data_IF_560375629477
#
_entry.id   IF_560375629477
#
_cell.length_a   1.000
_cell.length_b   1.000
_cell.length_c   1.000
_cell.angle_alpha   90.00
_cell.angle_beta   90.00
_cell.angle_gamma   90.00
#
_symmetry.space_group_name_H-M   'P 1'
#
loop_
_entity.id
_entity.type
_entity.pdbx_description
1 polymer ?
#
# COMPACT_ATOMS: atom_id res chain seq x y z
N UNK A 1 17.32 -53.61 -49.90
CA UNK A 1 17.99 -51.50 -48.90
C UNK A 1 16.22 -51.39 -48.73
N UNK A 2 16.09 -51.02 -47.55
CA UNK A 2 15.39 -50.81 -46.94
C UNK A 2 15.86 -48.68 -46.72
N UNK A 3 14.69 -47.71 -47.74
CA UNK A 3 14.88 -46.81 -47.06
C UNK A 3 13.92 -46.29 -45.72
N UNK A 4 15.02 -45.33 -45.03
CA UNK A 4 14.08 -44.69 -43.76
C UNK A 4 14.18 -43.63 -44.61
N UNK A 5 12.57 -43.18 -43.84
CA UNK A 5 12.27 -41.72 -44.14
C UNK A 5 11.99 -41.05 -42.46
N UNK A 6 13.49 -40.30 -42.64
CA UNK A 6 13.01 -38.94 -41.60
C UNK A 6 12.15 -38.65 -41.59
N UNK A 7 11.32 -38.51 -40.73
CA UNK A 7 10.26 -37.68 -40.27
C UNK A 7 10.53 -36.50 -39.28
N UNK A 8 11.05 -34.71 -39.59
CA UNK A 8 11.48 -33.80 -38.89
C UNK A 8 9.87 -33.36 -38.58
N UNK A 9 9.43 -33.57 -37.39
CA UNK A 9 8.47 -32.80 -36.54
C UNK A 9 8.83 -31.99 -36.01
N UNK A 10 8.48 -30.46 -36.79
CA UNK A 10 8.29 -29.33 -36.59
C UNK A 10 7.59 -28.92 -35.27
N UNK A 11 8.10 -29.17 -33.74
CA UNK A 11 7.40 -28.20 -33.18
C UNK A 11 7.61 -26.77 -33.56
N UNK A 12 6.42 -26.11 -33.63
CA UNK A 12 5.88 -24.60 -33.69
C UNK A 12 5.54 -24.30 -32.00
N UNK A 13 6.46 -23.94 -31.49
CA UNK A 13 6.15 -23.20 -30.26
C UNK A 13 5.39 -21.77 -30.34
N UNK A 14 4.04 -22.03 -30.43
CA UNK A 14 3.34 -21.09 -30.32
C UNK A 14 3.69 -20.85 -28.81
N UNK A 15 4.68 -19.72 -28.32
CA UNK A 15 4.51 -19.07 -27.17
C UNK A 15 2.91 -18.08 -26.75
N UNK A 16 2.40 -18.51 -26.00
CA UNK A 16 1.39 -17.88 -25.31
C UNK A 16 1.59 -16.82 -24.68
N UNK A 17 2.41 -15.93 -24.52
CA UNK A 17 2.86 -14.59 -23.86
C UNK A 17 1.72 -14.30 -23.06
N UNK A 18 1.02 -15.06 -22.43
CA UNK A 18 0.07 -14.49 -21.44
C UNK A 18 0.79 -14.07 -20.20
N UNK A 19 0.91 -12.83 -19.92
CA UNK A 19 1.61 -12.37 -18.90
C UNK A 19 0.85 -11.92 -18.20
N UNK A 20 0.13 -12.80 -17.39
CA UNK A 20 -0.90 -12.68 -16.20
C UNK A 20 -0.03 -11.93 -14.91
N UNK A 21 -0.64 -11.10 -14.68
CA UNK A 21 -0.40 -10.30 -13.59
C UNK A 21 -1.15 -10.81 -11.98
N UNK A 22 -1.70 -11.87 -12.32
CA UNK A 22 -2.05 -12.29 -10.96
C UNK A 22 -1.60 -13.00 -10.14
N UNK A 23 -1.72 -12.65 -9.40
CA UNK A 23 -0.65 -13.04 -8.21
C UNK A 23 -1.54 -13.43 -6.53
N UNK A 24 -1.45 -14.65 -5.67
CA UNK A 24 -2.12 -14.35 -4.21
C UNK A 24 -0.97 -13.27 -3.22
N UNK A 25 -1.58 -13.14 -1.95
CA UNK A 25 -1.03 -12.18 -1.39
C UNK A 25 0.58 -13.28 -0.77
N UNK A 26 1.76 -11.96 -0.50
CA UNK A 26 2.59 -13.13 0.44
C UNK A 26 3.08 -12.02 1.40
N UNK A 27 3.28 -12.94 2.62
CA UNK A 27 3.81 -12.33 3.75
C UNK A 27 5.73 -12.25 3.55
N UNK A 28 6.28 -10.98 3.77
CA UNK A 28 7.50 -11.20 3.48
C UNK A 28 8.15 -11.29 4.96
N UNK A 29 9.30 -11.62 4.63
CA UNK A 29 10.44 -11.99 5.69
C UNK A 29 10.64 -10.35 6.90
N UNK A 30 10.38 -10.76 8.53
CA UNK A 30 10.81 -9.25 9.03
C UNK A 30 12.88 -9.71 9.69
N UNK A 31 12.89 -8.79 10.02
CA UNK A 31 12.96 -7.66 9.92
C UNK A 31 12.94 -6.70 8.27
N UNK A 32 12.08 -6.20 7.63
CA UNK A 32 12.24 -5.31 6.95
C UNK A 32 13.42 -5.16 6.11
N UNK A 33 14.56 -5.25 5.18
CA UNK A 33 15.20 -4.41 4.48
C UNK A 33 15.38 -2.65 4.05
N UNK A 34 15.90 -2.13 4.90
CA UNK A 34 15.90 -0.42 4.16
C UNK A 34 16.30 -0.60 2.81
N UNK A 35 15.73 -0.27 1.89
CA UNK A 35 15.99 -0.59 0.52
C UNK A 35 15.34 1.01 -0.53
N UNK A 36 15.89 1.59 -1.55
CA UNK A 36 15.93 1.97 -2.60
C UNK A 36 15.46 1.08 -3.98
N UNK A 37 14.26 1.29 -4.71
CA UNK A 37 14.45 0.80 -6.27
C UNK A 37 13.83 1.38 -6.58
N UNK A 38 14.57 1.66 -8.13
CA UNK A 38 14.34 2.25 -8.74
C UNK A 38 13.76 1.17 -10.56
N UNK A 39 12.00 1.63 -10.68
CA UNK A 39 11.36 0.36 -11.94
C UNK A 39 12.17 1.67 -12.86
N UNK A 40 12.12 0.64 -13.77
CA UNK A 40 12.13 1.02 -15.28
C UNK A 40 11.09 0.97 -15.84
N UNK A 41 11.21 2.23 -16.32
CA UNK A 41 10.21 2.32 -17.97
C UNK A 41 10.54 2.42 -18.97
N UNK A 42 10.79 1.31 -19.83
CA UNK A 42 11.29 1.76 -21.08
C UNK A 42 10.20 2.16 -22.52
N UNK A 43 9.21 2.76 -21.53
CA UNK A 43 8.19 3.16 -23.01
C UNK A 43 8.22 4.70 -22.46
N UNK A 44 9.39 5.57 -22.17
CA UNK A 44 9.26 6.88 -21.93
C UNK A 44 9.29 8.15 -22.99
N UNK A 45 7.84 8.50 -23.51
CA UNK A 45 7.45 9.39 -24.30
C UNK A 45 7.12 10.92 -23.82
N UNK A 46 6.82 12.10 -24.15
CA UNK A 46 5.92 13.06 -23.46
C UNK A 46 6.54 13.68 -22.48
N UNK A 47 5.12 14.13 -21.66
CA UNK A 47 5.73 14.59 -20.23
C UNK A 47 6.14 13.40 -19.46
N UNK A 48 7.00 13.83 -18.46
CA UNK A 48 7.26 13.02 -17.29
C UNK A 48 7.34 13.02 -16.22
N UNK A 49 6.22 11.97 -15.71
CA UNK A 49 6.11 12.22 -14.22
C UNK A 49 6.75 11.11 -13.13
N UNK A 50 7.89 11.74 -12.02
CA UNK A 50 7.86 10.29 -10.86
C UNK A 50 7.04 10.64 -9.98
N UNK A 51 6.97 9.19 -9.38
CA UNK A 51 6.39 9.13 -8.36
C UNK A 51 7.52 8.27 -7.77
N UNK A 52 7.34 8.52 -6.27
CA UNK A 52 8.02 8.07 -5.09
C UNK A 52 6.84 7.62 -4.24
N UNK A 53 7.10 6.18 -3.30
CA UNK A 53 6.51 5.70 -2.77
C UNK A 53 6.69 4.72 -1.40
N UNK A 54 6.33 4.03 -0.49
CA UNK A 54 6.84 2.97 0.11
C UNK A 54 5.92 1.94 0.38
N UNK A 55 6.52 1.13 0.58
CA UNK A 55 6.10 0.06 1.14
C UNK A 55 6.66 -0.60 2.01
N UNK A 56 6.08 -1.16 3.13
CA UNK A 56 7.31 -1.27 4.70
C UNK A 56 8.48 -0.08 4.96
N UNK A 57 9.41 -1.13 4.57
CA UNK A 57 10.88 0.26 4.70
C UNK A 57 11.63 -0.30 3.12
N UNK A 58 10.25 -0.18 2.44
CA UNK A 58 11.59 -0.24 0.44
C UNK A 58 10.82 0.64 -0.13
N UNK A 59 11.24 2.19 -0.53
CA UNK A 59 11.38 2.64 -1.55
C UNK A 59 11.14 2.55 -3.01
N UNK A 60 9.98 2.75 -3.31
CA UNK A 60 9.82 2.59 -4.90
C UNK A 60 9.77 4.10 -5.59
N UNK A 61 10.75 4.04 -6.33
CA UNK A 61 10.53 5.06 -7.79
C UNK A 61 10.21 4.78 -9.10
N UNK A 62 9.75 5.54 -9.53
CA UNK A 62 9.29 5.01 -11.42
C UNK A 62 9.06 6.57 -12.01
N UNK A 63 8.67 6.44 -13.28
CA UNK A 63 8.93 7.47 -14.13
C UNK A 63 7.65 6.79 -14.86
N UNK A 64 6.42 7.78 -15.21
CA UNK A 64 5.25 7.65 -16.19
C UNK A 64 5.62 8.44 -17.62
N UNK A 65 5.26 8.46 -18.60
CA UNK A 65 4.97 8.66 -19.58
C UNK A 65 3.55 9.48 -19.51
N UNK A 66 3.25 10.68 -19.43
CA UNK A 66 1.87 11.00 -19.91
C UNK A 66 1.31 11.67 -20.73
N UNK A 67 0.72 11.66 -21.42
CA UNK A 67 0.62 12.48 -22.79
C UNK A 67 -0.35 13.88 -22.24
N UNK A 68 0.12 14.96 -22.30
CA UNK A 68 -0.69 16.03 -21.58
C UNK A 68 -1.89 16.69 -23.08
N UNK A 69 -1.59 16.02 -24.35
CA UNK A 69 -2.77 16.34 -24.80
C UNK A 69 -4.16 15.66 -24.71
N UNK A 70 -3.44 14.56 -24.67
CA UNK A 70 -4.78 13.47 -23.62
C UNK A 70 -5.53 14.13 -22.73
N UNK A 71 -4.21 14.58 -21.42
CA UNK A 71 -4.84 15.10 -20.02
C UNK A 71 -5.75 16.14 -20.33
N UNK A 72 -5.28 16.91 -21.32
CA UNK A 72 -6.36 18.63 -21.46
C UNK A 72 -7.55 17.82 -22.03
N UNK A 73 -7.23 16.98 -23.52
CA UNK A 73 -8.92 16.46 -23.38
C UNK A 73 -9.65 15.44 -22.92
N UNK A 74 -9.07 15.04 -21.73
CA UNK A 74 -10.14 14.12 -20.49
C UNK A 74 -10.54 15.31 -19.47
N UNK A 75 -9.57 16.27 -19.13
CA UNK A 75 -9.84 17.44 -18.08
C UNK A 75 -10.90 18.37 -18.55
N UNK A 76 -11.15 17.77 -19.69
CA UNK A 76 -12.88 18.86 -20.42
C UNK A 76 -13.65 18.17 -20.83
N UNK A 77 -13.68 17.00 -20.55
CA UNK A 77 -14.45 15.41 -20.94
C UNK A 77 -15.67 16.24 -19.96
N UNK A 78 -16.86 15.65 -20.39
CA UNK A 78 -18.34 15.62 -19.43
C UNK A 78 -18.07 14.78 -18.26
N UNK A 79 -18.20 15.26 -17.04
CA UNK A 79 -17.92 14.34 -15.81
C UNK A 79 -19.64 14.22 -15.16
N UNK A 80 -20.58 14.99 -15.97
CA UNK A 80 -22.62 14.71 -15.78
C UNK A 80 -22.44 12.88 -16.29
N UNK A 81 -23.42 12.33 -15.47
CA UNK A 81 -23.90 11.65 -16.27
C UNK A 81 -25.22 11.60 -16.57
N UNK A 82 -26.02 12.24 -16.82
CA UNK A 82 -26.94 13.23 -16.96
C UNK A 82 -28.01 12.93 -16.00
N UNK A 83 -27.56 12.81 -15.07
CA UNK A 83 -28.94 12.44 -13.76
C UNK A 83 -28.35 13.34 -12.41
N UNK A 84 -29.72 14.13 -12.15
CA UNK A 84 -29.55 15.29 -10.99
C UNK A 84 -29.68 14.79 -10.19
N UNK A 85 -28.78 14.45 -9.04
CA UNK A 85 -28.88 14.12 -7.50
C UNK A 85 -28.71 15.05 -6.62
N UNK A 86 -30.05 15.51 -5.80
CA UNK A 86 -29.94 16.93 -4.58
C UNK A 86 -28.50 16.84 -3.92
N UNK A 87 -27.69 15.28 -4.00
CA UNK A 87 -26.80 15.21 -2.42
C UNK A 87 -25.74 14.37 -3.00
N UNK A 88 -24.68 14.90 -3.31
CA UNK A 88 -23.41 13.91 -3.83
C UNK A 88 -23.46 13.30 -4.80
N UNK A 89 -22.17 12.58 -5.37
CA UNK A 89 -22.43 11.81 -6.52
C UNK A 89 -23.10 10.26 -6.57
N UNK A 90 -24.02 10.26 -6.93
CA UNK A 90 -24.29 8.53 -7.01
C UNK A 90 -23.87 7.30 -7.14
N UNK A 91 -24.49 6.40 -7.16
CA UNK A 91 -23.47 5.01 -7.69
C UNK A 91 -23.66 5.19 -9.23
N UNK A 92 -24.47 5.87 -9.79
CA UNK A 92 -24.62 5.69 -11.42
C UNK A 92 -24.13 7.14 -11.91
N UNK A 93 -23.34 7.77 -10.80
CA UNK A 93 -22.73 8.57 -11.70
C UNK A 93 -21.12 8.41 -11.84
N UNK A 94 -20.51 7.52 -10.67
CA UNK A 94 -19.46 6.80 -10.75
C UNK A 94 -19.08 6.60 -12.14
N UNK A 95 -19.97 5.40 -12.93
CA UNK A 95 -19.93 4.73 -13.81
C UNK A 95 -19.24 5.54 -14.76
N UNK A 96 -18.69 6.69 -15.34
CA UNK A 96 -18.44 8.10 -16.26
C UNK A 96 -17.11 7.61 -15.95
N UNK A 97 -16.43 7.96 -14.79
CA UNK A 97 -15.03 7.42 -14.71
C UNK A 97 -14.51 6.43 -14.48
N UNK A 98 -15.47 5.26 -14.02
CA UNK A 98 -14.79 4.07 -13.56
C UNK A 98 -14.89 3.35 -15.46
N UNK A 99 -15.69 3.55 -15.90
CA UNK A 99 -15.91 3.15 -17.69
C UNK A 99 -14.94 3.77 -18.86
N UNK A 100 -14.48 5.02 -18.31
CA UNK A 100 -13.42 5.57 -19.32
C UNK A 100 -12.70 4.88 -19.26
N UNK A 101 -12.30 5.21 -20.62
CA UNK A 101 -11.09 4.42 -21.02
C UNK A 101 -9.93 5.08 -21.55
N UNK A 102 -9.73 6.28 -21.66
CA UNK A 102 -8.91 7.23 -21.88
C UNK A 102 -7.22 7.10 -21.18
N UNK A 103 -6.81 6.02 -19.78
CA UNK A 103 -6.87 5.85 -19.43
C UNK A 103 -5.93 4.52 -19.49
N UNK A 104 -6.16 3.82 -20.34
CA UNK A 104 -6.01 1.92 -20.39
C UNK A 104 -4.35 2.00 -20.92
N UNK A 105 -4.08 2.82 -21.58
CA UNK A 105 -2.07 2.50 -21.76
C UNK A 105 -1.67 2.71 -20.70
N UNK A 106 -1.84 4.07 -19.90
CA UNK A 106 -1.19 4.60 -18.80
C UNK A 106 -1.41 3.46 -17.66
N UNK A 107 -2.20 2.90 -17.64
CA UNK A 107 -2.82 1.81 -16.24
C UNK A 107 -2.06 0.69 -16.39
N UNK A 108 -1.72 0.13 -18.19
CA UNK A 108 -1.44 -0.92 -18.66
C UNK A 108 0.45 -0.75 -18.74
N UNK A 109 1.00 0.39 -18.46
CA UNK A 109 2.42 0.52 -18.59
C UNK A 109 2.74 0.54 -16.62
N UNK A 110 1.85 1.59 -16.15
CA UNK A 110 2.15 0.89 -14.38
C UNK A 110 1.91 -0.24 -13.79
N UNK A 111 0.83 -1.44 -14.42
CA UNK A 111 1.25 -2.96 -14.43
C UNK A 111 2.34 -3.34 -14.92
N UNK A 112 3.26 -2.89 -16.15
CA UNK A 112 3.60 -3.58 -16.39
C UNK A 112 5.52 -3.47 -16.03
N UNK A 113 5.40 -2.04 -15.79
CA UNK A 113 6.10 -1.10 -14.77
C UNK A 113 6.59 -2.21 -13.30
N UNK A 114 5.55 -2.12 -12.75
CA UNK A 114 5.77 -2.96 -11.16
C UNK A 114 5.60 -4.62 -11.38
N UNK A 115 5.33 -5.22 -12.45
CA UNK A 115 5.51 -6.32 -13.01
C UNK A 115 6.48 -7.07 -12.92
N UNK A 116 7.24 -6.39 -13.68
CA UNK A 116 8.66 -6.32 -14.03
C UNK A 116 10.23 -5.97 -13.31
N UNK A 117 9.56 -5.37 -12.18
CA UNK A 117 10.01 -4.72 -10.73
C UNK A 117 11.61 -6.28 -10.34
N UNK A 118 12.55 -6.27 -10.75
CA UNK A 118 13.81 -7.01 -10.20
C UNK A 118 13.77 -7.13 -8.49
N UNK A 119 13.53 -6.60 -7.85
CA UNK A 119 14.04 -6.29 -6.59
C UNK A 119 12.38 -6.28 -6.04
N UNK A 120 12.46 -6.76 -4.53
CA UNK A 120 11.42 -7.22 -3.51
C UNK A 120 10.39 -8.32 -4.59
N UNK A 121 10.57 -9.53 -4.72
CA UNK A 121 9.35 -10.35 -5.45
C UNK A 121 8.75 -10.87 -4.72
N UNK A 122 9.07 -10.55 -3.19
CA UNK A 122 8.10 -11.28 -1.68
C UNK A 122 6.89 -10.05 -1.53
N UNK A 123 7.23 -8.94 -2.36
CA UNK A 123 6.00 -8.11 -2.33
C UNK A 123 4.98 -8.46 -3.36
N UNK A 124 3.67 -8.62 -3.03
CA UNK A 124 2.89 -9.09 -4.46
C UNK A 124 2.43 -7.65 -5.28
N UNK A 125 1.97 -7.79 -6.26
CA UNK A 125 1.56 -7.02 -6.95
C UNK A 125 0.09 -6.02 -6.10
N UNK A 126 -0.66 -6.75 -5.45
CA UNK A 126 -1.72 -6.04 -5.13
C UNK A 126 -1.37 -5.01 -3.93
N UNK A 127 -0.18 -5.43 -3.14
CA UNK A 127 0.49 -5.01 -1.69
C UNK A 127 1.10 -3.34 -2.83
N UNK A 128 1.91 -3.75 -3.52
CA UNK A 128 2.37 -2.36 -4.34
C UNK A 128 1.94 -1.57 -4.70
N UNK A 129 0.38 -2.12 -5.97
CA UNK A 129 -0.75 -0.89 -6.08
C UNK A 129 -1.56 -0.03 -5.51
N UNK A 130 -1.53 -0.91 -4.28
CA UNK A 130 -2.26 -0.16 -2.70
C UNK A 130 -1.40 0.92 -2.28
N UNK A 131 0.06 0.27 -2.11
CA UNK A 131 1.32 1.36 -1.64
C UNK A 131 0.64 2.87 -2.46
N UNK A 132 1.51 2.43 -4.03
CA UNK A 132 1.76 3.56 -4.45
C UNK A 132 0.20 4.36 -4.49
N UNK A 133 -0.51 3.98 -5.30
CA UNK A 133 -2.19 4.53 -5.03
C UNK A 133 -2.39 5.49 -3.60
N UNK A 134 -1.70 4.77 -2.51
CA UNK A 134 -2.27 5.46 -1.14
C UNK A 134 -1.15 6.84 -0.92
N UNK A 135 0.33 6.36 -1.80
CA UNK A 135 0.92 7.60 -1.64
C UNK A 135 0.75 9.17 -2.72
N UNK A 136 -0.35 9.27 -4.01
CA UNK A 136 -0.74 9.98 -4.29
C UNK A 136 -1.74 10.33 -3.06
N UNK A 137 -1.00 12.24 -3.28
CA UNK A 137 -1.82 13.58 -2.64
C UNK A 137 -3.17 13.77 -2.24
N UNK A 138 -3.35 13.66 -0.90
CA UNK A 138 -4.83 13.77 -0.42
C UNK A 138 -5.35 15.40 -1.27
N UNK A 139 -6.34 15.29 -1.69
CA UNK A 139 -7.34 16.61 -2.26
C UNK A 139 -8.30 16.59 -0.99
N UNK A 140 -7.95 17.11 -0.21
CA UNK A 140 -8.98 18.06 0.91
C UNK A 140 -9.76 18.95 0.23
N UNK A 141 -9.13 19.32 -0.62
CA UNK A 141 -10.17 20.62 -1.09
C UNK A 141 -10.67 20.61 -2.41
N UNK A 142 -11.14 19.38 -3.07
CA UNK A 142 -11.70 18.83 -4.07
C UNK A 142 -12.90 19.36 -4.46
N UNK A 143 -13.13 19.79 -5.20
CA UNK A 143 -14.67 21.00 -5.39
C UNK A 143 -15.22 19.93 -6.28
N UNK A 144 -14.82 18.94 -7.45
CA UNK A 144 -15.03 18.13 -8.79
C UNK A 144 -14.17 16.57 -8.58
N UNK A 145 -15.22 15.72 -8.87
CA UNK A 145 -14.44 14.73 -9.16
C UNK A 145 -13.45 14.20 -10.51
N UNK A 146 -12.37 13.79 -10.56
CA UNK A 146 -11.34 13.73 -11.68
C UNK A 146 -11.32 12.20 -12.06
N UNK A 147 -11.14 12.38 -13.66
CA UNK A 147 -10.65 11.11 -14.24
C UNK A 147 -9.79 10.74 -14.06
N UNK A 148 -8.92 9.03 -13.89
CA UNK A 148 -7.44 8.76 -13.48
C UNK A 148 -6.67 9.32 -14.14
N UNK A 149 -7.17 9.52 -15.38
CA UNK A 149 -5.71 10.26 -15.84
C UNK A 149 -5.88 12.19 -15.20
N UNK A 150 -6.77 12.85 -15.17
CA UNK A 150 -5.94 13.59 -14.31
C UNK A 150 -5.75 13.65 -12.94
N UNK A 151 -6.12 12.37 -12.38
CA UNK A 151 -5.76 11.72 -10.95
C UNK A 151 -4.12 11.55 -10.69
N UNK A 152 -3.81 11.02 -12.02
CA UNK A 152 -2.45 10.98 -12.38
C UNK A 152 -1.31 11.39 -12.36
N UNK A 153 -2.08 12.66 -13.52
CA UNK A 153 -1.27 13.65 -13.77
C UNK A 153 -1.15 14.84 -12.89
N UNK A 154 -1.92 14.97 -12.35
CA UNK A 154 -1.93 15.92 -11.11
C UNK A 154 -0.75 15.53 -9.99
N UNK A 155 -1.17 14.01 -9.64
CA UNK A 155 -0.51 13.45 -8.55
C UNK A 155 -1.38 13.70 -7.43
N UNK A 156 -2.67 14.04 -7.18
CA UNK A 156 -3.03 14.31 -6.54
C UNK A 156 -4.95 13.72 -6.63
N UNK A 157 -5.85 13.45 -5.49
CA UNK A 157 -7.05 12.98 -5.84
C UNK A 157 -7.36 12.76 -4.66
N UNK A 158 -8.87 12.98 -4.63
CA UNK A 158 -9.95 12.94 -3.39
C UNK A 158 -10.25 11.32 -2.72
N UNK A 159 -11.02 10.80 -1.93
CA UNK A 159 -11.44 9.33 -1.50
C UNK A 159 -12.10 8.62 -2.79
N UNK A 160 -12.95 9.63 -3.79
CA UNK A 160 -13.47 9.09 -5.12
C UNK A 160 -12.08 8.71 -5.84
N UNK A 161 -11.89 9.56 -6.29
CA UNK A 161 -10.38 9.77 -7.14
C UNK A 161 -9.28 8.85 -7.06
N UNK A 162 -9.09 8.53 -5.61
CA UNK A 162 -8.10 7.38 -5.44
C UNK A 162 -8.55 6.06 -5.54
N UNK A 163 -9.74 5.90 -5.44
CA UNK A 163 -10.56 4.16 -5.26
C UNK A 163 -10.74 4.06 -6.56
N UNK A 164 -11.27 4.91 -7.30
CA UNK A 164 -11.51 4.94 -8.70
C UNK A 164 -10.30 4.57 -9.46
N UNK A 165 -9.16 5.33 -8.99
CA UNK A 165 -7.58 4.48 -9.56
C UNK A 165 -7.07 3.25 -9.27
N UNK A 166 -7.05 2.75 -8.20
CA UNK A 166 -6.92 1.53 -7.51
C UNK A 166 -8.15 0.57 -8.03
N UNK A 167 -9.16 0.43 -7.81
CA UNK A 167 -10.22 -0.52 -8.39
C UNK A 167 -9.73 -0.90 -9.93
N UNK A 168 -9.58 0.02 -10.53
CA UNK A 168 -9.07 -0.04 -11.83
C UNK A 168 -8.10 -0.74 -12.37
N UNK A 169 -7.31 -0.40 -11.57
CA UNK A 169 -5.65 -0.68 -11.55
C UNK A 169 -5.47 -2.35 -11.38
N UNK A 170 -6.49 -2.71 -10.16
CA UNK A 170 -6.96 -3.60 -9.65
C UNK A 170 -7.30 -4.86 -11.15
N UNK A 171 -8.32 -4.30 -11.54
CA UNK A 171 -9.58 -4.63 -12.35
C UNK A 171 -9.02 -5.01 -13.53
N UNK A 172 -7.46 -4.23 -14.16
CA UNK A 172 -6.88 -4.17 -15.30
C UNK A 172 -5.73 -5.66 -14.96
N UNK A 173 -5.21 -5.50 -13.93
CA UNK A 173 -4.45 -6.43 -13.50
C UNK A 173 -5.46 -8.01 -13.33
N UNK A 174 -6.69 -8.04 -13.39
CA UNK A 174 -7.52 -9.20 -13.37
C UNK A 174 -7.93 -9.72 -12.08
N UNK A 175 -7.92 -9.00 -11.26
CA UNK A 175 -9.03 -8.65 -9.59
C UNK A 175 -10.00 -8.39 -9.89
N UNK A 176 -11.09 -9.10 -9.15
CA UNK A 176 -12.48 -8.76 -8.72
C UNK A 176 -12.27 -7.69 -7.92
N UNK A 177 -13.01 -6.28 -8.51
CA UNK A 177 -12.96 -5.52 -7.21
C UNK A 177 -14.42 -4.83 -7.34
N UNK A 178 -14.84 -4.19 -6.26
CA UNK A 178 -15.70 -3.17 -6.49
C UNK A 178 -15.60 -1.81 -5.46
N UNK A 179 -15.86 -0.65 -5.35
CA UNK A 179 -16.40 0.61 -4.71
C UNK A 179 -17.14 0.51 -3.99
N UNK A 180 -17.01 0.77 -2.13
CA UNK A 180 -17.57 1.03 -1.54
C UNK A 180 -17.88 2.07 -1.37
N UNK A 181 -19.52 2.74 -1.59
CA UNK A 181 -19.76 4.26 -1.50
C UNK A 181 -20.94 4.62 0.01
N UNK A 182 -19.82 4.90 0.65
CA UNK A 182 -21.24 5.33 1.82
C UNK A 182 -21.13 7.12 1.51
N UNK A 183 -22.73 6.96 1.34
CA UNK A 183 -23.53 8.43 0.64
C UNK A 183 -23.59 9.60 2.05
N UNK A 184 -23.72 8.78 3.34
CA UNK A 184 -23.84 9.82 4.82
C UNK A 184 -22.53 10.20 4.95
N UNK A 185 -21.67 9.20 4.92
CA UNK A 185 -20.21 9.63 5.35
C UNK A 185 -19.18 10.19 4.50
N UNK A 186 -20.40 10.34 3.20
CA UNK A 186 -18.96 11.22 1.89
C UNK A 186 -17.57 10.22 1.65
N UNK A 187 -17.47 8.98 1.59
CA UNK A 187 -16.31 8.38 1.60
C UNK A 187 -16.44 7.12 0.54
N UNK A 188 -15.32 6.86 -0.26
CA UNK A 188 -15.14 5.88 -0.85
C UNK A 188 -14.01 4.91 -0.32
N UNK A 189 -13.99 3.84 -0.43
CA UNK A 189 -12.87 2.75 -0.52
C UNK A 189 -13.39 1.70 -1.71
N UNK A 190 -12.15 1.22 -1.04
CA UNK A 190 -12.03 -0.05 -2.37
C UNK A 190 -12.17 -1.64 -1.89
N UNK A 191 -13.28 -2.50 -3.27
CA UNK A 191 -13.34 -3.87 -2.45
C UNK A 191 -12.33 -4.67 -3.06
N UNK A 192 -11.84 -5.85 -2.54
CA UNK A 192 -10.62 -6.22 -3.02
C UNK A 192 -11.94 -7.96 -3.03
N UNK A 193 -11.97 -8.60 -3.95
CA UNK A 193 -12.45 -10.03 -3.74
C UNK A 193 -11.18 -11.31 -3.24
N UNK A 194 -11.24 -12.03 -2.30
CA UNK A 194 -10.86 -12.98 -1.45
C UNK A 194 -11.31 -14.01 -1.49
N UNK A 195 -11.05 -15.11 -1.13
CA UNK A 195 -11.33 -16.67 -1.39
C UNK A 195 -11.78 -16.79 -0.03
N UNK A 196 -11.29 -16.22 1.31
CA UNK A 196 -11.52 -16.24 2.24
C UNK A 196 -12.75 -15.66 2.84
N UNK A 197 -14.16 -16.13 3.44
CA UNK A 197 -15.21 -15.47 2.90
C UNK A 197 -15.49 -15.04 4.28
N UNK A 198 -14.43 -15.58 5.84
CA UNK A 198 -14.79 -15.54 7.04
C UNK A 198 -14.17 -14.38 7.60
N UNK A 199 -12.77 -14.24 6.63
CA UNK A 199 -12.17 -12.73 6.85
C UNK A 199 -12.48 -11.55 5.80
N UNK A 200 -13.71 -11.67 5.08
CA UNK A 200 -13.98 -10.48 4.35
C UNK A 200 -14.79 -9.62 5.11
N UNK A 201 -14.90 -8.47 4.51
CA UNK A 201 -15.53 -7.10 5.25
C UNK A 201 -17.14 -7.27 4.97
N UNK A 202 -17.27 -7.21 3.18
CA UNK A 202 -18.70 -7.27 2.80
C UNK A 202 -18.53 -8.68 1.51
N UNK A 203 -19.81 -9.04 1.40
CA UNK A 203 -19.85 -10.08 -0.31
C UNK A 203 -18.90 -10.41 -0.60
N UNK A 204 -17.69 -10.97 0.31
CA UNK A 204 -16.70 -11.41 0.20
C UNK A 204 -15.42 -10.54 -0.21
N UNK A 205 -15.51 -9.27 0.03
CA UNK A 205 -14.47 -8.19 -0.26
C UNK A 205 -13.94 -7.77 1.12
N UNK A 206 -12.70 -7.60 0.57
CA UNK A 206 -11.68 -6.91 2.23
C UNK A 206 -12.01 -5.33 1.58
N UNK A 207 -11.78 -4.52 2.62
CA UNK A 207 -11.90 -2.99 2.71
C UNK A 207 -10.52 -2.72 2.18
N UNK A 208 -10.16 -1.67 1.27
CA UNK A 208 -9.00 -1.24 1.19
C UNK A 208 -8.68 0.34 1.14
N UNK A 209 -8.58 1.25 2.32
CA UNK A 209 -8.11 2.30 2.37
C UNK A 209 -7.56 2.83 1.09
N UNK A 210 -7.73 4.11 0.84
CA UNK A 210 -6.74 4.51 -0.63
C UNK A 210 -6.34 6.28 -0.14
N UNK A 211 -7.00 6.58 0.96
CA UNK A 211 -6.46 7.92 1.61
C UNK A 211 -5.49 8.37 2.34
N UNK A 212 -4.62 7.45 2.90
CA UNK A 212 -3.11 7.45 3.45
C UNK A 212 -2.74 5.85 3.48
N UNK A 213 -1.73 6.20 3.67
CA UNK A 213 -0.86 4.32 4.45
C UNK A 213 -1.50 4.24 5.89
N UNK A 214 -2.04 2.32 4.48
CA UNK A 214 -3.03 1.62 5.73
C UNK A 214 -3.54 0.35 5.39
N UNK A 215 -2.85 -0.59 6.95
CA UNK A 215 -3.13 -2.03 5.90
C UNK A 215 -4.42 -2.21 5.57
N UNK A 216 -4.26 -3.29 4.41
CA UNK A 216 -5.61 -4.12 3.72
C UNK A 216 -6.41 -5.09 4.29
N UNK A 217 -7.69 -4.12 4.58
CA UNK A 217 -8.93 -5.16 5.16
C UNK A 217 -9.04 -4.25 6.59
N UNK A 218 -8.13 -3.42 6.52
CA UNK A 218 -8.16 -2.60 7.87
C UNK A 218 -9.18 -1.28 7.47
N UNK A 219 -10.36 -1.30 8.38
CA UNK A 219 -11.38 -0.18 8.50
C UNK A 219 -10.64 0.79 9.45
N UNK A 220 -10.06 1.92 8.95
CA UNK A 220 -10.01 3.50 9.95
C UNK A 220 -10.99 3.87 11.16
N UNK A 221 -10.48 4.23 12.08
CA UNK A 221 -11.51 4.38 13.39
C UNK A 221 -11.78 5.99 13.31
N UNK A 222 -11.12 6.69 12.55
CA UNK A 222 -11.17 7.73 12.62
C UNK A 222 -10.99 8.11 10.73
N UNK A 223 -11.77 8.77 10.08
CA UNK A 223 -11.50 9.76 8.36
C UNK A 223 -11.44 11.03 8.72
N UNK A 224 -10.61 11.40 7.76
CA UNK A 224 -10.43 12.79 7.75
C UNK A 224 -11.74 13.72 7.66
N UNK A 225 -11.47 14.82 8.31
CA UNK A 225 -12.91 16.05 8.53
C UNK A 225 -13.99 15.40 9.37
N UNK A 226 -13.88 14.43 10.17
CA UNK A 226 -14.67 13.71 11.19
C UNK A 226 -15.89 13.08 10.07
N UNK A 227 -15.58 12.44 9.46
CA UNK A 227 -15.73 11.57 8.72
C UNK A 227 -15.94 10.27 9.54
N UNK A 228 -17.42 9.75 9.52
CA UNK A 228 -17.55 8.28 10.12
C UNK A 228 -18.80 7.42 9.41
N UNK A 229 -18.28 5.98 9.23
CA UNK A 229 -18.81 5.22 7.97
C UNK A 229 -19.41 3.98 8.87
N UNK A 230 -18.69 4.32 10.44
CA UNK A 230 -18.99 2.87 11.32
C UNK A 230 -20.58 2.63 10.96
N UNK A 231 -21.41 3.47 11.24
CA UNK A 231 -22.97 2.79 11.48
C UNK A 231 -23.62 3.20 10.04
N UNK A 232 -22.35 3.18 8.60
CA UNK A 232 -23.44 2.84 7.80
C UNK A 232 -23.09 1.73 6.81
N UNK A 233 -23.70 0.86 5.65
CA UNK A 233 -23.67 0.21 5.03
C UNK A 233 -23.63 0.38 3.53
N UNK A 234 -22.56 -0.08 3.36
CA UNK A 234 -22.03 1.02 1.64
C UNK A 234 -22.67 0.27 0.82
N UNK A 235 -23.11 1.16 -0.32
CA UNK A 235 -23.53 0.50 -1.35
C UNK A 235 -22.18 -0.02 -2.48
N UNK A 236 -22.61 -0.99 -2.75
CA UNK A 236 -21.66 -1.95 -3.66
C UNK A 236 -21.76 -1.25 -5.56
N UNK A 237 -20.63 -0.90 -5.82
CA UNK A 237 -20.41 -0.63 -7.38
C UNK A 237 -19.13 -1.67 -7.87
N UNK A 238 -19.75 -3.05 -8.11
CA UNK A 238 -18.66 -3.75 -9.34
C UNK A 238 -18.10 -2.86 -10.35
N UNK A 239 -16.53 -3.49 -10.18
CA UNK A 239 -16.02 -2.83 -11.17
C UNK A 239 -15.54 -3.76 -11.58
N UNK A 240 -15.88 -3.99 -13.15
CA UNK A 240 -15.46 -4.83 -14.14
C UNK A 240 -15.13 -4.60 -15.63
N UNK A 241 -14.07 -3.97 -15.55
CA UNK A 241 -13.67 -3.13 -16.37
C UNK A 241 -12.40 -4.43 -17.87
N UNK A 242 -12.33 -4.95 -17.16
CA UNK A 242 -11.61 -6.06 -18.23
C UNK A 242 -11.72 -7.18 -18.04
N UNK A 243 -13.17 -7.71 -17.61
CA UNK A 243 -13.59 -9.30 -17.11
C UNK A 243 -12.60 -9.55 -16.07
N UNK A 244 -12.77 -8.88 -15.24
CA UNK A 244 -12.00 -9.18 -13.56
C UNK A 244 -12.91 -10.00 -12.74
N UNK A 245 -12.24 -10.87 -12.50
CA UNK A 245 -13.05 -12.11 -11.70
C UNK A 245 -11.61 -12.87 -10.58
N UNK A 246 -11.07 -12.82 -10.59
CA UNK A 246 -9.69 -13.08 -9.42
C UNK A 246 -9.62 -13.13 -8.38
N UNK A 247 -10.38 -13.52 -7.47
CA UNK A 247 -10.36 -13.68 -5.38
C UNK A 247 -9.07 -14.18 -5.39
N UNK A 248 -8.71 -13.24 -4.58
CA UNK A 248 -7.15 -13.20 -4.08
C UNK A 248 -7.05 -14.24 -3.13
N UNK A 249 -6.22 -14.92 -2.46
CA UNK A 249 -5.82 -16.04 -1.98
C UNK A 249 -4.76 -15.59 -1.03
N UNK A 250 -4.81 -16.11 0.47
CA UNK A 250 -4.23 -15.62 1.07
C UNK A 250 -4.02 -14.23 2.42
N UNK A 251 -5.00 -14.04 2.23
CA UNK A 251 -5.44 -12.65 3.23
C UNK A 251 -5.27 -13.41 4.58
N UNK A 252 -5.90 -14.59 5.19
CA UNK A 252 -5.86 -14.35 6.53
C UNK A 252 -4.40 -14.40 6.86
N UNK A 253 -3.07 -15.15 6.45
CA UNK A 253 -2.27 -15.27 6.43
C UNK A 253 -1.09 -13.50 6.57
N UNK A 254 -1.73 -13.17 5.53
CA UNK A 254 -1.69 -11.28 5.43
C UNK A 254 -1.95 -10.51 6.62
N UNK A 255 -3.24 -11.48 7.19
CA UNK A 255 -3.45 -10.08 8.51
C UNK A 255 -3.28 -10.85 9.53
N UNK A 256 -2.48 -12.19 9.90
CA UNK A 256 -2.16 -12.09 10.95
C UNK A 256 -0.63 -12.20 10.72
N UNK A 257 0.36 -11.56 9.72
CA UNK A 257 1.38 -10.64 9.74
C UNK A 257 1.36 -9.47 9.87
N UNK A 258 -0.11 -8.67 9.87
CA UNK A 258 -0.07 -7.17 10.16
C UNK A 258 -0.26 -7.35 11.86
N UNK A 259 -1.21 -8.26 12.17
CA UNK A 259 -0.99 -7.68 13.88
C UNK A 259 0.35 -8.74 14.52
N UNK A 260 0.90 -9.72 13.66
CA UNK A 260 2.49 -9.68 14.44
C UNK A 260 3.35 -7.98 14.52
N UNK A 261 3.17 -7.43 13.11
CA UNK A 261 3.94 -6.26 13.16
C UNK A 261 3.67 -5.32 14.46
N UNK A 262 2.15 -5.60 14.24
CA UNK A 262 1.59 -4.51 15.59
C UNK A 262 2.14 -5.22 16.91
N UNK A 263 2.31 -6.13 17.13
CA UNK A 263 2.90 -6.36 18.51
C UNK A 263 3.69 -6.11 18.67
N UNK A 264 4.57 -5.80 17.77
CA UNK A 264 6.28 -6.05 17.75
C UNK A 264 6.27 -4.19 17.62
N UNK A 265 5.85 -3.22 16.78
CA UNK A 265 6.47 -2.23 16.71
C UNK A 265 5.26 -1.35 16.85
N UNK A 266 4.23 -1.93 17.52
CA UNK A 266 2.75 -0.82 17.97
C UNK A 266 1.90 -0.85 17.03
N UNK A 267 0.64 -0.69 16.79
CA UNK A 267 -0.48 0.12 15.97
C UNK A 267 -0.61 0.63 15.43
N UNK A 268 0.34 1.74 15.61
CA UNK A 268 0.68 2.76 14.47
C UNK A 268 1.65 2.54 13.57
N UNK A 269 2.20 1.51 13.48
CA UNK A 269 3.20 1.18 12.32
C UNK A 269 3.02 1.34 11.39
N UNK A 270 1.91 1.20 10.70
CA UNK A 270 1.52 1.09 9.30
C UNK A 270 1.29 2.41 9.00
N UNK A 271 0.55 3.54 9.65
CA UNK A 271 0.25 4.59 9.19
C UNK A 271 1.25 5.46 9.56
N UNK A 272 2.30 5.28 10.16
CA UNK A 272 3.73 5.87 9.76
C UNK A 272 4.45 6.29 8.37
N UNK A 273 4.95 7.34 8.37
CA UNK A 273 5.53 7.48 7.29
C UNK A 273 7.24 6.24 7.31
N UNK A 274 7.62 6.48 5.93
CA UNK A 274 8.83 5.49 5.55
C UNK A 274 10.17 5.88 6.91
N UNK A 275 10.38 6.96 7.53
CA UNK A 275 11.32 7.59 8.61
C UNK A 275 10.92 6.79 9.51
N UNK A 276 9.06 7.27 9.78
CA UNK A 276 8.34 7.09 11.35
C UNK A 276 8.55 5.24 11.38
N UNK A 277 8.77 4.09 10.43
CA UNK A 277 8.74 2.71 10.48
C UNK A 277 10.25 2.43 10.60
N UNK A 278 11.20 2.96 10.47
CA UNK A 278 12.68 3.09 10.65
C UNK A 278 13.04 3.34 11.63
N UNK A 279 12.58 4.24 12.48
CA UNK A 279 12.47 4.55 14.22
C UNK A 279 11.87 3.41 14.76
N UNK A 280 10.74 3.34 15.05
CA UNK A 280 9.98 2.57 15.26
C UNK A 280 11.23 0.81 15.50
N UNK A 281 10.63 0.64 14.57
CA UNK A 281 11.74 -0.88 14.41
C UNK A 281 13.26 -0.31 15.24
N UNK A 282 14.01 0.66 15.43
CA UNK A 282 15.30 1.32 15.54
C UNK A 282 14.75 1.43 17.45
N UNK A 283 13.92 1.66 17.83
CA UNK A 283 13.38 1.50 18.80
C UNK A 283 13.36 0.69 19.83
N UNK A 284 12.58 -0.71 19.28
CA UNK A 284 12.01 -1.97 19.18
C UNK A 284 13.39 -2.51 19.86
N UNK A 285 14.55 -2.43 18.67
CA UNK A 285 15.67 -3.19 18.91
C UNK A 285 16.80 -2.27 19.99
N UNK A 286 16.64 -1.08 20.04
CA UNK A 286 17.03 -0.59 21.38
C UNK A 286 16.62 -1.25 22.66
N UNK A 287 15.09 -1.56 22.46
CA UNK A 287 14.43 -2.11 23.98
C UNK A 287 14.90 -3.39 24.30
N UNK A 288 14.80 -4.35 23.31
CA UNK A 288 15.49 -5.43 23.50
C UNK A 288 16.33 -5.71 24.05
N UNK A 289 17.57 -4.80 23.55
CA UNK A 289 18.80 -4.89 24.22
C UNK A 289 19.27 -4.04 25.19
N UNK A 290 18.51 -3.19 25.63
CA UNK A 290 18.33 -2.69 27.10
C UNK A 290 17.16 -3.73 28.27
N UNK A 291 16.61 -4.56 27.70
CA UNK A 291 15.69 -5.32 28.38
C UNK A 291 16.97 -6.69 28.29
N UNK A 292 17.90 -7.30 27.69
CA UNK A 292 19.02 -8.26 27.53
C UNK A 292 20.08 -7.70 29.44
N UNK A 293 20.32 -6.53 29.27
CA UNK A 293 21.30 -5.99 29.85
C UNK A 293 20.57 -5.76 31.58
N UNK A 294 19.34 -5.58 31.07
CA UNK A 294 18.85 -5.60 32.41
C UNK A 294 18.48 -6.89 33.17
N UNK A 295 18.25 -8.35 32.36
CA UNK A 295 18.46 -9.30 33.02
C UNK A 295 19.89 -9.83 33.38
N UNK A 296 21.30 -9.33 32.62
CA UNK A 296 22.25 -9.44 32.84
C UNK A 296 22.02 -8.72 34.11
N UNK A 297 21.80 -7.46 34.76
CA UNK A 297 22.11 -7.05 35.77
C UNK A 297 21.59 -7.58 37.25
N UNK A 298 20.19 -8.07 36.57
CA UNK A 298 19.41 -9.23 37.75
C UNK A 298 20.19 -10.24 38.10
N UNK A 299 20.98 -11.06 36.92
CA UNK A 299 21.68 -12.34 37.65
C UNK A 299 22.98 -11.58 38.32
N UNK A 300 23.39 -10.56 38.71
CA UNK A 300 23.90 -10.03 39.15
C UNK A 300 23.88 -9.91 40.32
N UNK A 301 22.09 -10.07 40.22
CA UNK A 301 21.90 -9.87 42.01
C UNK A 301 21.32 -8.08 41.95
N UNK A 302 21.61 -7.50 41.08
CA UNK A 302 21.46 -6.04 40.75
C UNK A 302 22.91 -5.07 40.61
N UNK A 303 23.08 -3.98 40.11
CA UNK A 303 23.66 -3.28 39.91
C UNK A 303 23.86 -1.81 40.88
N UNK A 304 22.99 -1.73 41.92
CA UNK A 304 23.13 -0.72 42.98
C UNK A 304 23.03 -0.75 44.01
N UNK A 305 23.70 0.61 45.12
CA UNK A 305 24.17 0.28 46.58
C UNK A 305 25.56 0.30 46.42
N UNK A 306 25.47 -0.70 47.70
CA UNK A 306 27.25 -0.65 47.85
C UNK A 306 26.88 -2.32 47.50
N UNK A 307 28.09 -2.29 46.49
CA UNK A 307 29.03 -3.26 45.44
C UNK A 307 30.25 -3.77 46.22
N UNK A 308 30.35 -5.50 46.32
CA UNK A 308 31.32 -5.77 46.52
C UNK A 308 32.44 -5.15 45.01
N UNK A 309 34.08 -5.25 45.09
CA UNK A 309 34.88 -4.96 44.27
C UNK A 309 34.42 -5.92 43.00
N UNK A 310 34.21 -7.36 43.24
CA UNK A 310 34.01 -7.96 41.99
C UNK A 310 32.84 -7.82 41.35
N UNK A 311 31.94 -7.78 42.08
CA UNK A 311 30.66 -6.81 40.93
C UNK A 311 30.09 -5.93 41.25
N UNK A 312 31.10 -5.09 41.23
CA UNK A 312 31.64 -3.67 40.50
C UNK A 312 31.70 -3.84 39.38
N UNK A 313 32.89 -4.10 39.38
CA UNK A 313 33.88 -4.46 38.16
C UNK A 313 32.86 -4.90 36.92
N UNK A 314 31.68 -5.84 37.09
CA UNK A 314 31.40 -6.53 36.25
C UNK A 314 29.79 -5.43 35.67
N UNK A 315 29.33 -4.66 36.93
CA UNK A 315 28.46 -4.03 36.99
C UNK A 315 28.62 -2.59 36.09
N UNK A 316 29.48 -2.25 36.04
CA UNK A 316 30.37 -0.79 35.77
C UNK A 316 30.18 -0.86 33.91
N UNK A 317 30.80 -2.04 33.10
CA UNK A 317 29.93 -1.98 31.92
C UNK A 317 28.97 -1.63 31.42
N UNK A 318 27.91 -2.67 31.87
CA UNK A 318 26.88 -2.78 31.58
C UNK A 318 26.24 -2.02 32.10
N UNK A 319 25.84 -1.05 32.86
CA UNK A 319 25.52 0.48 33.33
C UNK A 319 25.65 1.03 32.35
N UNK A 320 27.03 1.48 32.27
CA UNK A 320 27.42 2.18 31.24
C UNK A 320 26.80 1.86 29.19
N UNK A 321 26.41 0.91 29.16
CA UNK A 321 26.00 0.73 28.34
C UNK A 321 23.96 0.76 28.24
N UNK A 322 23.96 0.55 28.93
CA UNK A 322 22.54 0.47 29.07
C UNK A 322 22.62 2.02 29.41
N UNK A 323 22.95 3.04 30.06
CA UNK A 323 22.65 4.65 30.06
C UNK A 323 22.99 4.82 28.58
N UNK A 324 23.96 4.38 28.14
CA UNK A 324 24.17 4.97 26.25
C UNK A 324 22.48 4.73 25.62
N UNK A 325 22.62 3.32 25.93
CA UNK A 325 21.25 3.24 24.97
C UNK A 325 19.90 3.91 25.27
N UNK A 326 20.26 4.11 26.55
CA UNK A 326 18.72 5.05 27.49
C UNK A 326 18.60 6.35 26.27
N UNK A 327 19.99 6.91 26.42
CA UNK A 327 20.32 8.24 25.42
C UNK A 327 20.36 7.93 24.53
N UNK A 328 20.48 7.06 23.67
CA UNK A 328 20.19 6.99 21.98
C UNK A 328 18.56 6.44 21.62
N UNK A 329 17.84 5.61 22.72
CA UNK A 329 16.29 5.54 22.53
C UNK A 329 15.56 6.74 22.79
N UNK A 330 15.83 8.16 24.02
CA UNK A 330 15.40 9.05 24.06
C UNK A 330 15.40 9.70 22.75
N UNK A 331 16.75 10.00 21.89
CA UNK A 331 17.11 10.83 21.03
C UNK A 331 16.07 9.99 19.60
N UNK A 332 15.72 9.09 19.72
CA UNK A 332 14.83 8.32 18.58
C UNK A 332 13.28 8.66 18.81
N UNK A 333 13.01 8.65 20.22
CA UNK A 333 11.82 9.26 20.56
C UNK A 333 11.09 11.01 20.68
N UNK A 334 12.62 11.37 20.48
CA UNK A 334 12.86 12.98 20.35
C UNK A 334 12.20 12.95 18.22
N UNK A 335 13.07 12.07 18.01
CA UNK A 335 13.06 12.11 16.30
C UNK A 335 11.34 11.79 16.15
N UNK A 336 10.85 10.85 16.22
CA UNK A 336 9.57 9.94 16.10
C UNK A 336 8.68 11.08 15.94
N UNK A 337 8.55 11.55 17.53
CA UNK A 337 7.62 12.98 17.85
C UNK A 337 7.71 14.14 17.22
N UNK A 338 8.72 14.53 16.72
CA UNK A 338 9.10 15.78 15.53
C UNK A 338 8.31 14.89 14.06
N UNK A 339 8.78 14.40 13.63
CA UNK A 339 7.80 13.55 12.64
C UNK A 339 6.46 13.36 12.40
N UNK A 340 6.22 12.79 13.37
CA UNK A 340 4.39 12.97 13.53
C UNK A 340 3.70 14.00 13.93
N UNK A 341 4.41 14.76 14.69
CA UNK A 341 3.85 16.26 14.12
C UNK A 341 4.31 17.15 13.02
N UNK A 342 4.50 16.54 12.24
CA UNK A 342 4.93 17.23 10.82
C UNK A 342 3.83 16.12 9.84
N UNK A 343 3.73 14.88 10.12
CA UNK A 343 3.05 14.28 9.13
C UNK A 343 1.78 13.60 9.58
N UNK A 344 1.27 14.30 10.49
CA UNK A 344 -0.43 14.48 11.18
C UNK A 344 -1.15 14.60 9.72
N UNK A 345 -1.14 13.72 8.73
CA UNK A 345 -2.35 14.08 8.33
C UNK A 345 -3.03 13.40 8.37
N UNK A 346 -4.61 13.63 9.06
CA UNK A 346 -5.62 12.32 9.70
C UNK A 346 -6.47 11.97 8.23
N UNK A 347 -6.18 10.33 8.64
CA UNK A 347 -6.72 9.84 7.32
C UNK A 347 -7.89 10.18 7.30
#
# INVERSE_FOLDING_TARGET
MKKHVLLLIYFIFLGCNSTSYLEDFFVPDIPFPVENLELENENLYGEIRDYEFSLFKTKFKFNLSLDKELYNEVKFMSKDSGIESGDGIRQDQYDVFVYDNSDTETLGDILSIIKNRTGRLDYDLVQILVSFVQSIEYDNQADLPKYTLETLFLNKGDCDDKSILLSKLLSYAGYETCLFIYEEGQHMAVGLKIDDYESAYKDGFVYIETTGPSPIGKIPEEFAGGISILDEDPKILYVDVKDSYYSVSGYYELNEFYKEIEDLYGEDYFYNSYDGKIIKENMFELKNSMDDINDEIQTLGGCSGNLDPSTYDLCLPLVNKLNSQISDYNKLVARYNNLRNKDYIKI
#
